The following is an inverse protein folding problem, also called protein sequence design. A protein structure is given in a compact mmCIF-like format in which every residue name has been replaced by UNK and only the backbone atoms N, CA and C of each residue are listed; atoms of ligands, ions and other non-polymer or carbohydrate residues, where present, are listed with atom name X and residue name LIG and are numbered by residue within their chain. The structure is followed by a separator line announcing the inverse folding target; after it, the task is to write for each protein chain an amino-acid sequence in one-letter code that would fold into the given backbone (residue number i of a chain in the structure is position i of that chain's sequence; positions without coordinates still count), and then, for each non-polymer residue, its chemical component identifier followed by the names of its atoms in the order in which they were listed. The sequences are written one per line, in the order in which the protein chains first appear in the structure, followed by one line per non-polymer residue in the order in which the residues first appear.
data_IF_972126691106
#
_entry.id   IF_972126691106
#
_cell.length_a   1.000
_cell.length_b   1.000
_cell.length_c   1.000
_cell.angle_alpha   90.00
_cell.angle_beta   90.00
_cell.angle_gamma   90.00
#
_symmetry.space_group_name_H-M   'P 1'
#
loop_
_entity.id
_entity.type
_entity.pdbx_description
1 polymer ?
#
# COMPACT_ATOMS: atom_id res chain seq x y z
N UNK A 1 11.10 -22.64 -12.64
CA UNK A 1 9.97 -22.97 -13.31
C UNK A 1 8.77 -23.07 -13.52
N UNK A 2 7.93 -21.90 -12.93
CA UNK A 2 6.66 -21.27 -13.15
C UNK A 2 6.67 -21.60 -14.96
N UNK A 3 7.25 -19.94 -15.24
CA UNK A 3 6.85 -19.34 -16.42
C UNK A 3 7.54 -20.34 -17.66
N UNK A 4 8.14 -21.80 -17.29
CA UNK A 4 7.86 -22.69 -19.12
C UNK A 4 6.79 -23.58 -18.03
N UNK A 5 6.34 -24.01 -17.29
CA UNK A 5 4.64 -24.52 -17.21
C UNK A 5 3.89 -23.86 -17.96
N UNK A 6 3.68 -22.60 -17.66
CA UNK A 6 2.45 -21.53 -18.35
C UNK A 6 2.94 -20.73 -19.86
N UNK A 7 3.88 -21.61 -20.78
CA UNK A 7 4.85 -20.97 -21.85
C UNK A 7 3.54 -20.98 -23.12
N UNK A 8 3.12 -22.29 -23.08
CA UNK A 8 2.24 -22.97 -23.85
C UNK A 8 0.99 -21.87 -23.84
N UNK A 9 -0.05 -21.18 -22.98
CA UNK A 9 -0.62 -20.22 -22.80
C UNK A 9 -1.27 -19.45 -23.84
N UNK A 10 -2.26 -19.71 -24.43
CA UNK A 10 -2.83 -18.50 -25.23
C UNK A 10 -3.62 -17.23 -24.93
N UNK A 11 -3.92 -16.07 -25.38
CA UNK A 11 -4.62 -15.28 -24.79
C UNK A 11 -6.06 -15.41 -24.16
N UNK A 12 -6.72 -16.58 -24.88
CA UNK A 12 -8.03 -16.82 -23.70
C UNK A 12 -7.77 -17.54 -22.53
N UNK A 13 -6.41 -18.34 -22.34
CA UNK A 13 -6.49 -18.58 -21.20
C UNK A 13 -6.02 -17.70 -20.26
N UNK A 14 -5.24 -16.79 -20.38
CA UNK A 14 -5.00 -15.69 -19.67
C UNK A 14 -6.39 -14.65 -19.72
N UNK A 15 -7.48 -14.79 -20.48
CA UNK A 15 -8.82 -13.73 -20.56
C UNK A 15 -9.50 -14.80 -19.22
N UNK A 16 -9.89 -15.97 -19.24
CA UNK A 16 -10.07 -17.00 -18.28
C UNK A 16 -9.71 -16.68 -16.59
N UNK A 17 -8.29 -16.47 -16.78
CA UNK A 17 -7.64 -16.21 -15.57
C UNK A 17 -8.19 -15.31 -14.28
N UNK A 18 -8.72 -15.62 -13.48
CA UNK A 18 -8.84 -15.01 -11.72
C UNK A 18 -7.24 -14.57 -11.48
N UNK A 19 -7.46 -12.52 -11.04
CA UNK A 19 -5.75 -12.58 -10.85
C UNK A 19 -6.16 -12.34 -9.14
N UNK A 20 -6.18 -12.70 -8.06
CA UNK A 20 -5.83 -11.67 -6.49
C UNK A 20 -4.73 -10.71 -6.34
N UNK A 21 -4.73 -10.29 -5.52
CA UNK A 21 -4.01 -9.38 -4.36
C UNK A 21 -4.54 -8.68 -3.18
N UNK A 22 -3.71 -8.70 -2.82
CA UNK A 22 -3.59 -7.56 -1.45
C UNK A 22 -3.25 -6.09 -1.76
N UNK A 23 -3.75 -4.91 -1.24
CA UNK A 23 -3.75 -3.40 -1.54
C UNK A 23 -3.70 -3.08 -0.27
N UNK A 24 -2.60 -1.91 -0.18
CA UNK A 24 -2.72 -0.91 1.34
C UNK A 24 -2.99 0.23 0.57
N UNK A 25 -4.01 1.21 1.00
CA UNK A 25 -4.30 2.65 0.14
C UNK A 25 -3.95 3.33 1.60
N UNK A 26 -2.99 4.05 1.52
CA UNK A 26 -2.96 5.18 2.96
C UNK A 26 -3.30 6.05 2.75
N UNK A 27 -4.44 6.45 3.63
CA UNK A 27 -5.46 7.78 4.27
C UNK A 27 -3.90 8.55 4.13
N UNK A 28 -3.48 9.95 3.45
CA UNK A 28 -2.69 10.89 3.96
C UNK A 28 -3.31 12.52 4.25
N UNK A 29 -4.50 12.02 4.33
CA UNK A 29 -5.35 13.57 4.72
C UNK A 29 -5.25 14.07 6.26
N UNK A 30 -4.74 13.63 6.77
CA UNK A 30 -4.24 14.77 8.13
C UNK A 30 -2.83 13.83 8.71
N UNK A 31 -1.89 13.16 8.01
CA UNK A 31 -0.41 12.64 8.26
C UNK A 31 0.14 13.48 7.77
N UNK A 32 0.73 14.49 8.66
CA UNK A 32 1.99 15.21 8.90
C UNK A 32 3.70 14.52 8.70
N UNK A 33 4.38 14.06 8.02
CA UNK A 33 5.57 13.21 8.61
C UNK A 33 6.23 14.17 9.05
N UNK A 34 6.48 13.64 10.96
CA UNK A 34 6.99 14.72 11.93
C UNK A 34 5.63 14.72 12.95
N UNK A 35 6.16 13.90 14.16
CA UNK A 35 5.64 13.38 15.51
C UNK A 35 4.98 14.92 15.94
N UNK A 36 3.76 14.97 16.54
CA UNK A 36 3.94 16.19 17.27
C UNK A 36 4.08 16.11 18.84
N UNK A 37 5.36 16.64 18.93
CA UNK A 37 6.43 16.74 19.88
C UNK A 37 6.25 18.16 20.68
N UNK A 38 5.74 18.04 22.18
CA UNK A 38 5.11 19.05 23.31
C UNK A 38 6.74 19.47 23.37
N UNK A 39 7.24 20.71 23.56
CA UNK A 39 8.17 21.65 24.18
C UNK A 39 7.37 21.89 25.43
N UNK A 40 8.91 21.94 26.40
CA UNK A 40 8.54 22.90 27.26
C UNK A 40 9.16 24.23 26.82
N UNK A 41 8.14 25.03 28.08
CA UNK A 41 8.33 26.81 27.45
C UNK A 41 9.97 27.10 27.87
N UNK A 42 11.25 26.44 28.21
CA UNK A 42 12.19 27.30 28.31
C UNK A 42 13.40 26.53 27.39
N UNK A 43 12.78 25.15 26.99
CA UNK A 43 13.85 24.46 25.90
C UNK A 43 14.20 24.65 24.69
N UNK A 44 15.20 24.74 23.98
CA UNK A 44 15.58 25.00 22.66
C UNK A 44 15.21 23.54 21.64
N UNK A 45 14.83 23.91 20.32
CA UNK A 45 14.74 22.65 19.56
C UNK A 45 16.23 22.26 18.67
N UNK A 46 16.53 20.93 19.21
CA UNK A 46 17.58 20.73 18.65
C UNK A 46 17.22 20.08 17.39
N UNK A 47 17.80 19.97 15.96
CA UNK A 47 17.49 19.45 14.72
C UNK A 47 17.87 17.76 15.21
N UNK A 48 18.66 17.00 16.11
CA UNK A 48 19.10 16.18 16.16
C UNK A 48 18.17 15.17 16.67
N UNK A 49 16.57 15.54 16.81
CA UNK A 49 15.22 15.33 17.09
C UNK A 49 14.40 15.09 16.11
N UNK A 50 14.78 15.39 15.01
CA UNK A 50 13.92 15.56 13.57
C UNK A 50 14.62 14.11 13.07
N UNK A 51 13.44 13.00 12.51
CA UNK A 51 13.64 11.42 12.23
C UNK A 51 12.92 11.38 11.01
N UNK A 52 13.64 10.92 9.31
CA UNK A 52 13.38 10.70 7.98
C UNK A 52 12.16 9.41 8.94
N UNK A 53 11.18 9.17 7.95
CA UNK A 53 9.99 8.43 8.56
C UNK A 53 9.81 7.69 6.93
N UNK A 54 9.45 6.49 6.82
CA UNK A 54 9.00 5.20 6.09
C UNK A 54 7.94 4.39 6.61
N UNK A 55 7.92 4.48 8.32
CA UNK A 55 7.09 3.98 8.79
C UNK A 55 6.00 4.74 9.09
N UNK A 56 4.78 4.93 8.73
CA UNK A 56 3.90 6.43 8.80
C UNK A 56 3.05 5.77 9.50
N UNK A 57 2.44 7.00 10.27
CA UNK A 57 1.03 6.43 11.37
C UNK A 57 0.24 6.87 10.57
N UNK A 58 0.53 6.93 9.55
CA UNK A 58 -0.81 6.97 8.56
C UNK A 58 -1.67 5.93 9.21
N UNK A 59 -3.56 6.66 8.88
CA UNK A 59 -4.28 5.36 8.34
C UNK A 59 -4.30 4.56 7.33
N UNK A 60 -4.44 3.82 7.44
CA UNK A 60 -4.28 3.40 5.86
C UNK A 60 -5.36 2.01 5.96
N UNK A 61 -5.77 1.76 4.75
CA UNK A 61 -7.03 0.30 5.16
C UNK A 61 -6.84 -0.68 3.57
N UNK A 62 -6.47 -1.75 4.05
CA UNK A 62 -6.26 -2.95 3.59
C UNK A 62 -7.62 -3.14 2.61
N UNK A 63 -7.41 -3.64 1.66
CA UNK A 63 -8.05 -3.92 0.64
C UNK A 63 -7.38 -5.62 -0.26
N UNK A 64 -8.53 -6.56 -0.02
CA UNK A 64 -8.33 -7.61 -1.21
C UNK A 64 -9.33 -7.69 -2.14
N UNK A 65 -8.75 -7.68 -3.39
CA UNK A 65 -9.74 -7.74 -4.87
C UNK A 65 -9.07 -8.59 -5.99
N UNK A 66 -10.46 -9.22 -6.31
CA UNK A 66 -10.40 -10.41 -7.87
C UNK A 66 -10.39 -9.42 -9.03
N UNK A 67 -9.75 -9.87 -10.10
CA UNK A 67 -10.21 -9.25 -11.14
C UNK A 67 -9.87 -10.36 -12.33
N UNK A 68 -10.81 -10.28 -13.12
CA UNK A 68 -10.52 -11.14 -14.36
C UNK A 68 -10.68 -10.39 -15.69
N UNK A 69 -10.33 -10.69 -17.06
CA UNK A 69 -10.50 -10.14 -18.25
C UNK A 69 -12.41 -9.63 -18.46
N UNK A 70 -11.71 -8.41 -18.28
CA UNK A 70 -13.68 -7.81 -18.29
C UNK A 70 -14.63 -7.42 -17.32
N UNK A 71 -13.89 -7.77 -15.97
CA UNK A 71 -14.71 -7.88 -14.97
C UNK A 71 -13.91 -7.59 -13.26
N UNK A 72 -14.49 -7.08 -12.76
CA UNK A 72 -13.29 -6.80 -11.20
C UNK A 72 -14.61 -7.33 -10.30
N UNK A 73 -14.22 -8.33 -9.07
CA UNK A 73 -15.14 -8.24 -7.56
C UNK A 73 -15.35 -7.26 -7.34
N UNK A 74 -16.05 -7.00 -6.51
CA UNK A 74 -16.59 -5.71 -5.29
C UNK A 74 -14.90 -6.23 -4.39
N UNK A 75 -14.62 -4.62 -4.24
CA UNK A 75 -13.62 -4.59 -3.06
C UNK A 75 -14.22 -5.30 -1.63
N UNK A 76 -13.27 -5.68 -1.14
CA UNK A 76 -13.49 -6.65 0.52
C UNK A 76 -12.55 -6.23 1.24
#
# INVERSE_FOLDING_TARGET
YWCQHWVHWTIAHWHAAVWLDETQVEYTGTYQPGRKVRRRDEEEVLEKHLVPSFKSGRISVSCWAAVIHGSQTPLV
#
